data_IF_306405276925
#
_entry.id   IF_306405276925
#
_cell.length_a   1.000
_cell.length_b   1.000
_cell.length_c   1.000
_cell.angle_alpha   90.00
_cell.angle_beta   90.00
_cell.angle_gamma   90.00
#
_symmetry.space_group_name_H-M   'P 1'
#
loop_
_entity.id
_entity.type
_entity.pdbx_description
1 polymer ?
#
# COMPACT_ATOMS: atom_id res chain seq x y z
N UNK A 1 -20.24 -2.58 8.57
CA UNK A 1 -19.15 -3.29 9.25
C UNK A 1 -17.84 -1.88 9.40
N UNK A 2 -18.85 -1.08 9.14
CA UNK A 2 -18.58 0.73 10.35
C UNK A 2 -18.43 0.50 11.52
N UNK A 3 -17.82 -0.33 12.52
CA UNK A 3 -17.49 -0.30 13.57
C UNK A 3 -15.40 0.00 14.03
N UNK A 4 -14.99 -0.82 13.09
CA UNK A 4 -13.35 -0.71 13.63
C UNK A 4 -12.54 -0.60 12.60
N UNK A 5 -12.63 0.10 11.15
CA UNK A 5 -12.02 0.44 10.55
C UNK A 5 -12.66 1.49 8.76
N UNK A 6 -12.22 2.93 8.56
CA UNK A 6 -12.83 3.47 7.90
C UNK A 6 -11.25 4.11 7.28
N UNK A 7 -11.33 3.44 5.90
CA UNK A 7 -10.15 3.86 4.55
C UNK A 7 -11.10 4.64 3.57
N UNK A 8 -10.59 5.95 3.58
CA UNK A 8 -10.70 7.24 2.49
C UNK A 8 -9.55 6.99 1.39
N UNK A 9 -10.17 5.82 0.15
CA UNK A 9 -9.42 6.05 -0.85
C UNK A 9 -9.16 7.80 -1.05
N UNK A 10 -7.42 7.84 -1.82
CA UNK A 10 -7.08 9.14 -2.87
C UNK A 10 -8.13 9.31 -4.00
N UNK A 11 -9.06 9.70 -3.98
CA UNK A 11 -9.13 9.75 -5.08
C UNK A 11 -9.35 11.21 -6.40
N UNK A 12 -8.49 10.80 -7.72
CA UNK A 12 -7.98 11.69 -8.61
C UNK A 12 -6.34 11.57 -8.59
N UNK A 13 -5.68 11.91 -9.17
CA UNK A 13 -4.44 11.86 -9.15
C UNK A 13 -4.00 13.45 -7.71
N UNK A 14 -2.81 13.04 -7.18
CA UNK A 14 -2.51 13.56 -6.57
C UNK A 14 -2.04 15.34 -6.95
N UNK A 15 -1.82 15.36 -8.36
CA UNK A 15 -1.08 16.52 -9.06
C UNK A 15 -2.61 17.48 -9.14
N UNK A 16 -3.63 16.71 -9.20
CA UNK A 16 -5.12 17.59 -10.03
C UNK A 16 -5.74 17.86 -8.72
N UNK A 17 -5.79 16.96 -7.54
CA UNK A 17 -6.52 17.10 -6.86
C UNK A 17 -6.05 17.39 -4.90
N UNK A 18 -4.85 17.59 -5.25
CA UNK A 18 -3.97 17.21 -4.12
C UNK A 18 -4.23 16.03 -2.99
N UNK A 19 -3.81 16.01 -1.81
CA UNK A 19 -4.02 14.19 -0.96
C UNK A 19 -5.34 14.70 -0.36
N UNK A 20 -5.97 13.05 -0.64
CA UNK A 20 -7.36 13.69 -0.59
C UNK A 20 -7.74 12.63 0.29
N UNK A 21 -7.24 11.24 0.06
CA UNK A 21 -7.28 10.03 0.69
C UNK A 21 -6.03 9.51 1.15
N UNK A 22 -5.63 8.32 1.03
CA UNK A 22 -4.48 6.79 1.38
C UNK A 22 -4.32 6.15 -0.41
N UNK A 23 -3.35 5.90 -0.55
CA UNK A 23 -2.48 4.94 -1.46
C UNK A 23 -3.05 4.01 -1.12
N UNK A 24 -2.85 2.76 -1.76
CA UNK A 24 -2.87 1.54 -1.29
C UNK A 24 -1.96 0.61 -0.44
N UNK A 25 -0.65 1.16 -1.27
CA UNK A 25 0.60 1.17 -0.27
C UNK A 25 0.75 1.17 1.21
N UNK A 26 0.19 2.74 1.40
CA UNK A 26 -0.22 3.58 2.99
C UNK A 26 -0.77 1.92 3.88
N UNK A 27 -2.05 1.48 2.78
CA UNK A 27 -2.52 0.24 3.65
C UNK A 27 -1.95 -0.81 3.93
N UNK A 28 -0.97 -0.94 3.12
CA UNK A 28 -0.19 -1.99 3.03
C UNK A 28 1.27 -1.86 3.70
N UNK A 29 1.63 -0.90 3.89
CA UNK A 29 2.53 -0.85 5.15
C UNK A 29 2.14 -0.38 6.32
N UNK A 30 1.04 -0.37 6.49
CA UNK A 30 0.21 -0.10 7.73
C UNK A 30 0.11 -1.28 8.37
N UNK A 31 -0.08 -2.50 7.35
CA UNK A 31 -0.83 -3.66 7.49
C UNK A 31 0.56 -4.08 8.03
N UNK A 32 2.32 -4.14 7.11
CA UNK A 32 2.84 -4.89 7.37
C UNK A 32 3.13 -4.50 9.07
N UNK A 33 3.55 -3.44 9.04
CA UNK A 33 4.37 -2.90 10.24
C UNK A 33 3.50 -3.63 11.67
N UNK A 34 2.09 -3.46 11.43
CA UNK A 34 0.97 -4.46 12.70
C UNK A 34 1.09 -6.14 12.47
N UNK A 35 1.20 -6.73 11.41
CA UNK A 35 1.90 -8.55 10.87
C UNK A 35 3.30 -8.33 11.60
N UNK A 36 4.37 -7.43 11.36
CA UNK A 36 5.80 -7.34 12.35
C UNK A 36 5.62 -7.57 14.03
N UNK A 37 4.76 -6.63 14.16
CA UNK A 37 4.69 -6.79 15.71
C UNK A 37 3.96 -7.94 15.96
N UNK A 38 3.31 -8.06 15.67
CA UNK A 38 1.94 -9.68 16.21
C UNK A 38 3.24 -10.78 15.63
N UNK A 39 3.97 -10.76 14.54
CA UNK A 39 4.73 -11.93 14.38
C UNK A 39 6.21 -12.22 15.47
N UNK A 40 6.82 -11.03 15.71
CA UNK A 40 7.62 -10.49 16.99
C UNK A 40 7.35 -11.28 18.51
N UNK A 41 6.11 -11.42 18.51
CA UNK A 41 5.72 -11.13 20.15
C UNK A 41 4.90 -12.87 20.02
N UNK A 42 4.03 -13.14 18.81
CA UNK A 42 4.05 -14.61 18.42
C UNK A 42 4.46 -15.11 17.05
N UNK A 43 5.36 -15.57 17.04
CA UNK A 43 6.18 -16.30 16.22
C UNK A 43 5.44 -17.31 15.16
N UNK A 44 4.94 -17.33 14.15
CA UNK A 44 4.24 -18.40 13.47
C UNK A 44 4.52 -18.53 11.79
N UNK A 45 4.37 -20.13 11.45
CA UNK A 45 4.97 -19.54 10.09
C UNK A 45 3.60 -18.72 8.86
N UNK A 46 2.44 -18.78 9.43
CA UNK A 46 1.78 -18.24 8.63
C UNK A 46 1.76 -16.81 8.48
N UNK A 47 2.67 -15.91 9.75
CA UNK A 47 2.50 -14.29 9.89
C UNK A 47 4.05 -14.24 8.75
N UNK A 48 4.96 -15.07 9.19
CA UNK A 48 5.85 -14.90 8.38
C UNK A 48 6.17 -14.90 6.35
N UNK A 49 5.32 -15.69 6.19
CA UNK A 49 4.63 -15.87 5.06
C UNK A 49 3.54 -14.62 4.33
N UNK A 50 3.13 -14.11 5.12
CA UNK A 50 2.22 -13.05 5.16
C UNK A 50 2.84 -11.54 4.48
N UNK A 51 4.15 -11.36 5.66
CA UNK A 51 4.65 -10.58 5.79
C UNK A 51 5.66 -10.59 4.15
N UNK A 52 6.03 -11.92 4.16
CA UNK A 52 6.64 -11.74 2.82
C UNK A 52 5.92 -11.35 1.30
N UNK A 53 4.50 -11.73 1.69
CA UNK A 53 3.71 -11.26 0.82
C UNK A 53 3.10 -9.73 0.61
N UNK A 54 2.99 -9.10 1.84
CA UNK A 54 2.85 -8.18 1.59
C UNK A 54 3.91 -7.04 1.40
N UNK A 55 5.55 -7.21 1.59
CA UNK A 55 6.67 -6.93 1.07
C UNK A 55 6.94 -7.04 -0.43
N UNK A 56 6.41 -8.35 -1.01
CA UNK A 56 5.93 -8.55 -2.29
C UNK A 56 5.10 -7.76 -3.20
N UNK A 57 3.95 -7.17 -2.14
CA UNK A 57 2.54 -6.76 -3.16
C UNK A 57 3.41 -5.22 -3.12
N UNK A 58 4.00 -4.59 -1.84
CA UNK A 58 4.59 -3.09 -1.93
C UNK A 58 5.88 -3.19 -3.28
N UNK A 59 6.36 -4.43 -3.25
CA UNK A 59 7.35 -4.41 -4.19
C UNK A 59 6.88 -3.88 -5.63
N UNK A 60 5.86 -4.85 -5.80
CA UNK A 60 5.17 -4.57 -7.15
C UNK A 60 3.95 -3.16 -7.42
N UNK A 61 3.94 -2.18 -6.46
CA UNK A 61 3.15 -0.91 -6.19
C UNK A 61 4.47 -0.12 -6.39
N UNK A 62 5.19 0.12 -5.86
CA UNK A 62 6.89 0.57 -6.37
C UNK A 62 7.42 0.47 -7.85
N UNK A 63 7.14 -0.51 -8.17
CA UNK A 63 7.41 -1.05 -9.75
C UNK A 63 6.66 -0.20 -10.76
N UNK A 64 5.32 -0.14 -10.20
CA UNK A 64 4.39 -0.19 -11.23
C UNK A 64 4.67 1.58 -11.37
N UNK A 65 5.01 2.58 -9.90
CA UNK A 65 4.88 3.82 -9.90
C UNK A 65 6.10 4.28 -10.98
N UNK A 66 7.62 3.54 -10.71
CA UNK A 66 8.58 3.27 -11.07
C UNK A 66 8.06 3.43 -12.79
N UNK A 67 7.90 2.59 -13.34
CA UNK A 67 7.22 2.36 -14.50
C UNK A 67 6.55 3.80 -15.07
N UNK A 68 5.61 4.31 -14.88
CA UNK A 68 4.75 5.58 -14.66
C UNK A 68 5.60 6.82 -15.03
N UNK A 69 6.57 6.61 -13.79
CA UNK A 69 7.61 8.08 -14.05
C UNK A 69 8.33 8.03 -15.02
N UNK A 70 8.61 6.41 -15.28
CA UNK A 70 9.98 6.24 -16.67
C UNK A 70 9.07 6.72 -17.65
N UNK A 71 8.27 6.96 -18.25
CA UNK A 71 6.66 7.27 -18.97
C UNK A 71 6.31 8.16 -18.89
N UNK A 72 6.58 9.35 -18.38
CA UNK A 72 6.40 10.50 -17.97
C UNK A 72 4.46 10.62 -17.38
N UNK A 73 3.93 9.39 -17.07
CA UNK A 73 2.84 9.52 -16.74
C UNK A 73 2.17 9.06 -15.16
N UNK A 74 3.04 9.66 -14.60
CA UNK A 74 3.16 9.33 -13.18
C UNK A 74 1.73 10.84 -12.96
N UNK A 75 0.81 10.57 -12.23
CA UNK A 75 -0.19 11.42 -11.57
C UNK A 75 -0.75 11.55 -12.90
N UNK A 76 -1.00 11.06 -13.53
CA UNK A 76 -2.09 10.88 -14.80
C UNK A 76 -2.64 9.53 -15.13
N UNK A 77 -4.05 10.17 -15.23
CA UNK A 77 -5.18 8.84 -15.87
C UNK A 77 -4.69 7.88 -17.37
N UNK A 78 -3.65 8.08 -17.38
CA UNK A 78 -3.10 6.92 -18.56
C UNK A 78 -2.61 6.00 -18.20
N UNK A 79 -2.63 5.03 -18.53
CA UNK A 79 -2.00 3.82 -18.70
C UNK A 79 -0.28 3.14 -18.62
#
# INVERSE_FOLDING_TARGET
>A
MEKYVNIKWQEGTIKEVGINGVQIENVLEITLNKLKELNEKFPCRENAITITKIEEAIMWQNARTKEREKRNVEGKMEA
#
